data_IF_861876800060
#
_entry.id   IF_861876800060
#
_cell.length_a   1.000
_cell.length_b   1.000
_cell.length_c   1.000
_cell.angle_alpha   90.00
_cell.angle_beta   90.00
_cell.angle_gamma   90.00
#
_symmetry.space_group_name_H-M   'P 1'
#
loop_
_entity.id
_entity.type
_entity.pdbx_description
1 polymer ?
#
# COMPACT_ATOMS: atom_id res chain seq x y z
N UNK A 1 7.44 -30.13 -20.85
CA UNK A 1 6.41 -29.59 -20.43
C UNK A 1 6.13 -28.27 -19.48
N UNK A 2 5.81 -27.19 -19.90
CA UNK A 2 6.40 -25.37 -19.90
C UNK A 2 5.40 -25.89 -18.48
N UNK A 3 6.12 -25.99 -17.63
CA UNK A 3 5.12 -25.51 -15.48
C UNK A 3 3.77 -23.80 -16.31
N UNK A 4 2.98 -24.12 -16.27
CA UNK A 4 1.90 -22.56 -16.52
C UNK A 4 2.63 -22.13 -15.07
N UNK A 5 3.13 -20.36 -15.03
CA UNK A 5 3.51 -19.62 -14.31
C UNK A 5 2.44 -20.16 -13.43
N UNK A 6 2.54 -20.49 -11.47
CA UNK A 6 1.49 -20.51 -10.79
C UNK A 6 1.49 -19.28 -10.29
N UNK A 7 0.05 -18.93 -10.55
CA UNK A 7 -0.80 -17.28 -10.20
C UNK A 7 -0.63 -16.60 -8.49
N UNK A 8 0.03 -15.97 -8.47
CA UNK A 8 0.13 -15.75 -7.11
C UNK A 8 -1.25 -14.63 -6.74
N UNK A 9 -1.42 -14.55 -5.45
CA UNK A 9 -2.73 -13.76 -5.00
C UNK A 9 -1.47 -12.76 -4.03
N UNK A 10 -1.90 -11.43 -4.20
CA UNK A 10 -0.63 -10.32 -3.76
C UNK A 10 -2.35 -9.52 -2.84
N UNK A 11 -2.34 -9.17 -1.45
CA UNK A 11 -3.22 -8.75 -0.89
C UNK A 11 -2.38 -7.48 0.16
N UNK A 12 -2.83 -6.42 -0.23
CA UNK A 12 -2.38 -5.38 0.78
C UNK A 12 -3.24 -4.62 1.03
N UNK A 13 -3.12 -4.40 2.58
CA UNK A 13 -3.34 -3.90 3.51
C UNK A 13 -2.72 -2.51 3.65
N UNK A 14 -3.79 -1.35 3.72
CA UNK A 14 -3.68 -0.19 4.17
C UNK A 14 -3.63 -0.26 6.02
N UNK A 15 -2.21 0.91 6.48
CA UNK A 15 -1.92 0.46 7.97
C UNK A 15 -3.48 1.88 8.56
N UNK A 16 -3.83 1.16 9.96
CA UNK A 16 -4.70 1.88 10.75
C UNK A 16 -4.11 3.32 10.77
N UNK A 17 -5.46 4.55 11.28
CA UNK A 17 -5.54 5.69 11.24
C UNK A 17 -3.77 6.22 11.74
N UNK A 18 -3.38 7.45 10.79
CA UNK A 18 -2.33 7.85 11.60
C UNK A 18 -2.42 8.63 12.90
N UNK A 19 -1.76 8.83 13.95
CA UNK A 19 -1.90 9.62 15.12
C UNK A 19 -1.20 10.94 15.33
N UNK A 20 -1.39 12.29 15.38
CA UNK A 20 -2.78 12.35 15.65
C UNK A 20 -3.06 12.73 14.15
N UNK A 21 -4.75 12.55 14.10
CA UNK A 21 -5.08 13.15 12.53
C UNK A 21 -5.37 14.30 12.53
N UNK A 22 -5.18 14.88 10.48
CA UNK A 22 -5.48 15.66 10.45
C UNK A 22 -4.51 16.42 10.13
N UNK A 23 -2.76 15.63 9.64
CA UNK A 23 -1.61 16.05 9.23
C UNK A 23 -1.30 14.83 8.08
N UNK A 24 -0.39 15.75 7.20
CA UNK A 24 0.05 14.68 6.42
C UNK A 24 1.30 14.50 6.36
N UNK A 25 1.12 12.68 6.40
CA UNK A 25 2.09 12.11 6.59
C UNK A 25 2.72 11.17 5.49
N UNK A 26 3.96 11.68 5.16
CA UNK A 26 4.36 10.92 3.51
C UNK A 26 5.38 9.74 4.39
N UNK A 27 6.78 10.08 4.37
CA UNK A 27 8.06 9.44 5.33
C UNK A 27 7.96 9.74 7.00
N UNK A 28 7.13 10.59 7.09
CA UNK A 28 7.42 11.10 8.60
C UNK A 28 6.38 10.17 9.54
N UNK A 29 6.97 9.36 10.60
CA UNK A 29 6.89 8.05 10.62
C UNK A 29 6.15 8.43 12.26
N UNK A 30 4.37 8.53 12.11
CA UNK A 30 3.31 8.70 13.06
C UNK A 30 2.99 7.09 13.36
N UNK A 31 2.71 7.33 14.71
CA UNK A 31 1.40 6.44 14.93
C UNK A 31 0.58 6.08 14.86
N UNK A 32 -0.32 4.94 15.42
CA UNK A 32 -1.69 4.78 15.07
C UNK A 32 -2.31 4.99 16.36
N UNK A 33 -3.62 5.36 15.76
CA UNK A 33 -4.68 5.34 17.07
C UNK A 33 -5.16 3.34 17.30
N UNK A 34 -6.23 2.98 18.10
CA UNK A 34 -6.96 2.24 18.45
C UNK A 34 -7.74 1.55 16.78
N UNK A 35 -7.71 0.27 17.06
CA UNK A 35 -8.22 -0.55 15.47
C UNK A 35 -9.36 -0.95 16.56
N UNK A 36 -10.19 -0.90 15.78
CA UNK A 36 -11.93 -1.46 15.93
C UNK A 36 -11.72 -3.02 15.80
N UNK A 37 -12.15 -3.61 16.86
CA UNK A 37 -12.36 -5.22 16.93
C UNK A 37 -12.70 -5.69 15.86
N UNK A 38 -13.72 -5.63 14.66
CA UNK A 38 -13.94 -5.49 13.55
C UNK A 38 -13.54 -5.54 12.56
N UNK A 39 -12.56 -4.27 12.56
CA UNK A 39 -12.03 -4.34 11.49
C UNK A 39 -10.54 -5.40 11.25
N UNK A 40 -9.78 -5.50 12.84
CA UNK A 40 -9.25 -6.71 13.17
C UNK A 40 -10.12 -8.10 12.58
N UNK A 41 -11.11 -8.53 12.92
CA UNK A 41 -11.67 -9.61 12.41
C UNK A 41 -11.35 -9.84 10.78
N UNK A 42 -12.08 -9.14 10.04
CA UNK A 42 -12.28 -8.63 8.96
C UNK A 42 -10.93 -8.80 7.84
N UNK A 43 -10.11 -8.12 8.78
CA UNK A 43 -8.89 -8.27 7.73
C UNK A 43 -8.14 -9.28 7.86
N UNK A 44 -8.08 -10.05 9.08
CA UNK A 44 -7.74 -11.90 9.35
C UNK A 44 -8.95 -12.49 8.12
N UNK A 45 -9.63 -12.18 7.94
CA UNK A 45 -10.42 -12.86 6.98
C UNK A 45 -9.88 -12.83 5.06
N UNK A 46 -9.19 -11.63 5.48
CA UNK A 46 -8.61 -11.27 4.10
C UNK A 46 -7.49 -11.47 4.15
N UNK A 47 -6.59 -12.10 5.01
CA UNK A 47 -5.04 -12.53 5.06
C UNK A 47 -5.46 -14.31 5.23
N UNK A 48 -4.91 -15.02 4.19
CA UNK A 48 -3.91 -16.44 4.19
C UNK A 48 -3.16 -16.87 5.21
N UNK A 49 -3.66 -17.58 5.92
CA UNK A 49 -2.29 -17.90 7.14
C UNK A 49 -1.10 -18.83 6.77
N UNK A 50 -0.97 -18.76 5.33
CA UNK A 50 0.38 -19.10 4.52
C UNK A 50 0.84 -18.34 3.88
N UNK A 51 0.44 -17.00 3.98
CA UNK A 51 0.90 -15.50 3.55
C UNK A 51 2.20 -15.23 3.73
N UNK A 52 3.63 -14.97 2.87
CA UNK A 52 4.28 -14.56 2.85
C UNK A 52 3.77 -13.20 3.50
N UNK A 53 4.25 -12.39 4.70
CA UNK A 53 4.07 -10.93 5.22
C UNK A 53 5.42 -10.43 4.58
N UNK A 54 4.69 -9.06 4.36
CA UNK A 54 5.94 -7.93 3.68
C UNK A 54 5.28 -6.51 4.34
N UNK A 55 6.23 -5.65 5.01
CA UNK A 55 5.48 -4.36 5.08
C UNK A 55 6.43 -3.26 5.00
N UNK A 56 5.86 -2.08 4.93
CA UNK A 56 6.41 -0.52 5.27
C UNK A 56 7.88 -0.95 6.38
N UNK A 57 8.81 -0.11 6.14
CA UNK A 57 8.96 0.22 7.85
C UNK A 57 8.76 1.03 8.37
N UNK A 58 7.62 1.43 8.07
CA UNK A 58 6.82 2.58 8.97
C UNK A 58 6.33 2.13 10.02
N UNK A 59 6.02 3.08 11.55
CA UNK A 59 6.02 2.25 12.49
C UNK A 59 4.49 1.73 12.92
N UNK A 60 3.64 2.75 12.01
CA UNK A 60 2.14 2.45 11.71
C UNK A 60 1.54 1.49 10.88
N UNK A 61 2.62 1.06 10.24
CA UNK A 61 2.42 -0.33 9.01
C UNK A 61 2.85 -1.35 10.03
N UNK A 62 3.75 -1.20 10.69
CA UNK A 62 4.33 -2.32 11.54
C UNK A 62 3.35 -2.66 12.65
N UNK A 63 3.03 -1.17 13.65
CA UNK A 63 2.03 -2.04 14.14
C UNK A 63 0.21 -2.63 14.03
N UNK A 64 0.23 -2.32 12.76
CA UNK A 64 -0.90 -2.31 12.43
C UNK A 64 -1.21 -4.49 11.78
N UNK A 65 0.08 -4.37 11.47
CA UNK A 65 0.52 -5.80 10.98
C UNK A 65 0.40 -7.06 12.83
N UNK A 66 1.19 -6.19 13.04
CA UNK A 66 1.41 -6.43 14.73
C UNK A 66 -0.44 -6.37 15.50
N UNK A 67 -0.80 -5.98 15.22
CA UNK A 67 -2.47 -5.50 16.18
C UNK A 67 -3.10 -6.73 15.32
N UNK A 68 -2.94 -7.38 13.98
CA UNK A 68 -4.08 -7.83 13.42
C UNK A 68 -3.94 -9.75 13.41
N UNK A 69 -1.95 -9.70 13.17
CA UNK A 69 -1.66 -10.78 13.27
C UNK A 69 -0.70 -11.34 14.16
N UNK A 70 -0.36 -10.82 15.16
CA UNK A 70 0.65 -10.65 16.52
C UNK A 70 1.88 -10.52 16.12
N UNK A 71 2.47 -10.08 17.43
CA UNK A 71 3.92 -8.76 17.12
C UNK A 71 5.27 -10.36 16.56
N UNK A 72 4.82 -11.62 17.20
CA UNK A 72 6.01 -12.45 16.59
C UNK A 72 5.29 -13.01 15.43
N UNK A 73 4.67 -12.68 14.23
CA UNK A 73 4.60 -13.19 13.40
C UNK A 73 5.36 -13.26 12.13
N UNK A 74 6.17 -13.82 11.55
CA UNK A 74 7.48 -13.46 10.51
C UNK A 74 7.10 -12.25 9.76
N UNK A 75 8.19 -11.68 9.73
CA UNK A 75 7.76 -11.08 7.95
C UNK A 75 9.08 -10.57 7.77
N UNK A 76 8.60 -9.87 6.41
CA UNK A 76 10.00 -8.63 5.66
C UNK A 76 9.89 -7.70 5.88
N UNK A 77 10.95 -6.48 6.09
CA UNK A 77 10.48 -5.17 5.70
C UNK A 77 11.62 -4.65 3.98
N UNK A 78 10.64 -3.77 3.95
CA UNK A 78 11.66 -3.45 2.43
C UNK A 78 10.87 -2.08 2.50
N UNK A 79 12.34 -0.82 2.16
CA UNK A 79 12.84 0.68 1.92
C UNK A 79 11.83 1.24 0.71
N UNK A 80 11.65 0.43 -0.12
CA UNK A 80 10.68 0.75 -1.26
C UNK A 80 9.19 0.68 -1.12
N UNK A 81 9.54 0.11 -0.14
CA UNK A 81 7.47 0.42 0.61
C UNK A 81 7.37 1.30 1.75
N UNK A 82 7.87 2.38 1.74
CA UNK A 82 7.27 3.70 2.44
C UNK A 82 6.49 4.52 1.22
N UNK A 83 5.95 5.63 2.25
CA UNK A 83 4.60 6.31 1.49
C UNK A 83 5.70 6.98 0.54
N UNK A 84 4.80 8.01 -0.20
CA UNK A 84 5.02 8.98 -0.72
C UNK A 84 5.76 9.76 -0.04
N UNK A 85 6.80 10.13 -0.56
CA UNK A 85 7.66 11.96 0.31
C UNK A 85 6.56 12.66 -0.30
N UNK A 86 6.15 13.78 1.39
CA UNK A 86 5.66 14.84 0.62
C UNK A 86 6.77 16.09 1.02
N UNK A 87 7.50 15.05 1.30
CA UNK A 87 9.08 16.52 1.39
C UNK A 87 8.74 17.57 2.50
N UNK A 88 8.50 18.99 2.07
CA UNK A 88 8.54 20.04 3.21
C UNK A 88 7.04 20.03 3.73
N UNK A 89 6.20 19.18 3.05
CA UNK A 89 4.32 19.19 3.39
C UNK A 89 4.73 17.83 4.82
N UNK A 90 5.45 17.31 4.74
CA UNK A 90 5.32 16.21 6.08
C UNK A 90 5.31 16.75 7.32
N UNK A 91 4.44 16.22 8.30
CA UNK A 91 4.20 16.63 9.60
C UNK A 91 3.78 18.24 9.77
N UNK A 92 3.08 18.79 8.16
CA UNK A 92 1.71 19.98 8.53
C UNK A 92 0.38 19.64 8.57
N UNK A 93 -0.34 20.17 9.50
CA UNK A 93 -1.61 20.39 8.99
C UNK A 93 -2.37 20.44 7.71
N UNK A 94 -3.23 19.45 7.47
CA UNK A 94 -3.77 19.55 5.90
C UNK A 94 -4.41 20.93 5.94
N UNK A 95 -4.73 22.06 6.86
CA UNK A 95 -5.13 23.29 6.29
C UNK A 95 -3.85 24.37 6.52
N UNK A 96 -2.83 23.86 6.15
CA UNK A 96 -1.43 24.22 5.98
C UNK A 96 -0.64 24.46 4.63
N UNK A 97 -1.43 23.29 4.41
CA UNK A 97 -0.97 22.60 2.51
C UNK A 97 -1.17 23.43 2.07
N UNK A 98 -0.57 23.95 0.69
CA UNK A 98 -0.97 24.92 -0.27
C UNK A 98 -1.31 24.17 -1.35
N UNK A 99 -3.01 24.90 -1.41
CA UNK A 99 -3.83 24.74 -2.33
C UNK A 99 -3.17 25.12 -3.59
N UNK A 100 -3.03 24.14 -5.08
CA UNK A 100 -2.68 24.38 -5.78
C UNK A 100 -3.74 23.99 -6.87
N UNK A 101 -4.95 24.18 -7.08
CA UNK A 101 -5.91 23.84 -7.47
C UNK A 101 -6.09 22.38 -8.04
N UNK A 102 -7.13 22.37 -8.97
CA UNK A 102 -7.64 20.67 -9.33
C UNK A 102 -6.18 20.14 -10.30
N UNK A 103 -5.33 19.47 -9.82
CA UNK A 103 -4.27 18.98 -10.53
C UNK A 103 -5.17 17.50 -10.76
N UNK A 104 -4.93 17.14 -12.13
CA UNK A 104 -5.65 16.11 -13.00
C UNK A 104 -4.56 15.53 -14.26
N UNK A 105 -5.06 14.02 -14.27
CA UNK A 105 -4.04 13.29 -15.68
C UNK A 105 -2.62 13.55 -15.27
N UNK A 106 -2.29 13.21 -15.95
CA UNK A 106 -0.39 13.81 -15.96
C UNK A 106 -0.18 14.57 -15.12
N UNK A 107 -0.56 15.80 -15.23
CA UNK A 107 -0.51 16.70 -13.93
C UNK A 107 0.05 15.83 -12.81
N UNK A 108 -0.84 15.50 -12.25
CA UNK A 108 -1.38 14.93 -10.85
C UNK A 108 -0.28 14.03 -10.66
N UNK A 109 -0.10 13.33 -11.58
CA UNK A 109 0.91 11.89 -11.72
C UNK A 109 2.77 12.54 -11.71
N UNK A 110 2.39 13.53 -12.39
CA UNK A 110 3.80 14.06 -12.22
C UNK A 110 4.41 15.22 -11.06
N UNK A 111 2.92 15.23 -10.37
CA UNK A 111 3.21 16.86 -9.13
C UNK A 111 4.21 16.38 -8.20
N UNK A 112 4.72 16.94 -7.99
CA UNK A 112 5.83 16.98 -6.62
C UNK A 112 6.08 17.71 -5.77
N UNK A 113 5.67 17.57 -4.66
CA UNK A 113 5.93 18.34 -3.39
C UNK A 113 7.35 19.06 -3.27
N UNK A 114 7.39 20.07 -2.44
CA UNK A 114 9.03 20.40 -2.65
C UNK A 114 9.55 19.54 -1.96
N UNK A 115 10.59 19.40 -1.90
CA UNK A 115 11.92 18.22 -2.25
C UNK A 115 11.24 16.72 -1.42
N UNK A 116 9.60 16.50 -2.28
CA UNK A 116 9.16 15.39 -2.07
C UNK A 116 9.50 14.24 -3.14
N UNK A 117 8.28 13.10 -3.35
CA UNK A 117 8.17 12.65 -4.86
C UNK A 117 6.75 12.53 -5.33
N UNK A 118 7.44 12.48 -6.86
CA UNK A 118 5.83 12.27 -7.28
C UNK A 118 4.85 11.20 -7.42
N UNK A 119 4.00 10.67 -8.13
CA UNK A 119 3.24 9.78 -7.46
C UNK A 119 4.40 8.16 -9.35
N UNK A 120 4.62 9.04 -10.26
CA UNK A 120 5.41 8.39 -10.81
C UNK A 120 6.51 7.57 -10.02
N UNK A 121 7.70 8.69 -9.50
CA UNK A 121 8.82 8.40 -8.59
C UNK A 121 8.63 6.89 -7.90
N UNK A 122 7.27 7.39 -6.80
CA UNK A 122 6.78 6.14 -6.19
C UNK A 122 6.34 5.03 -6.83
N UNK A 123 5.92 4.84 -8.39
CA UNK A 123 5.76 3.85 -9.01
C UNK A 123 7.23 2.79 -9.50
N UNK A 124 7.65 3.88 -9.62
CA UNK A 124 9.31 3.43 -10.13
C UNK A 124 10.34 2.62 -9.24
N UNK A 125 10.07 3.35 -7.80
CA UNK A 125 10.78 2.77 -6.90
C UNK A 125 10.01 1.11 -6.41
N UNK A 126 8.11 1.53 -6.27
CA UNK A 126 7.45 0.24 -5.68
C UNK A 126 7.26 -1.03 -6.53
N UNK A 127 7.58 -0.78 -7.85
CA UNK A 127 6.85 -1.67 -9.25
C UNK A 127 8.43 -2.89 -8.70
N UNK A 128 9.42 -2.46 -8.68
CA UNK A 128 10.79 -3.90 -8.85
C UNK A 128 10.45 -4.41 -7.63
N UNK A 129 10.02 -4.24 -6.58
CA UNK A 129 9.96 -4.58 -5.32
C UNK A 129 8.26 -5.58 -5.30
N UNK A 130 7.28 -5.13 -5.55
CA UNK A 130 5.93 -5.71 -6.16
C UNK A 130 6.58 -7.51 -6.80
N UNK A 131 7.24 -6.62 -8.42
CA UNK A 131 7.41 -7.79 -8.92
C UNK A 131 8.73 -8.87 -8.18
N UNK A 132 9.71 -8.51 -7.59
CA UNK A 132 10.98 -9.57 -6.70
C UNK A 132 10.07 -10.14 -6.21
N UNK A 133 9.07 -9.45 -5.34
CA UNK A 133 8.48 -10.50 -4.38
C UNK A 133 7.23 -11.83 -5.19
N UNK A 134 6.89 -11.17 -6.17
CA UNK A 134 6.36 -12.04 -7.32
C UNK A 134 7.27 -13.63 -7.48
N UNK A 135 8.34 -13.35 -7.67
CA UNK A 135 9.39 -14.17 -8.56
C UNK A 135 9.45 -15.01 -7.35
N UNK A 136 10.73 -14.14 -6.24
CA UNK A 136 11.26 -14.55 -5.34
C UNK A 136 10.45 -15.74 -4.26
N UNK A 137 9.36 -15.30 -4.59
CA UNK A 137 8.65 -16.03 -3.15
C UNK A 137 8.06 -17.13 -3.79
N UNK A 138 8.32 -18.32 -2.80
CA UNK A 138 7.92 -19.91 -3.17
C UNK A 138 6.46 -19.86 -2.68
N UNK A 139 5.69 -18.79 -2.02
CA UNK A 139 4.63 -19.26 -1.32
C UNK A 139 3.39 -18.26 -2.65
N UNK A 140 2.41 -18.77 -2.71
CA UNK A 140 1.40 -18.46 -3.63
C UNK A 140 0.53 -17.12 -3.28
N UNK A 141 0.39 -16.80 -1.73
CA UNK A 141 0.06 -15.44 -0.94
C UNK A 141 1.07 -15.02 -0.74
N UNK A 142 1.00 -13.42 -0.93
CA UNK A 142 1.99 -12.39 -0.14
C UNK A 142 0.93 -11.18 0.17
N UNK A 143 1.20 -10.91 1.68
CA UNK A 143 0.42 -9.90 2.04
C UNK A 143 1.54 -8.82 2.57
N UNK A 144 0.90 -7.82 2.24
CA UNK A 144 1.81 -6.46 2.11
C UNK A 144 0.88 -5.10 3.42
N UNK A 145 1.50 -5.32 4.37
CA UNK A 145 1.00 -4.12 5.11
C UNK A 145 1.86 -2.66 4.94
N UNK A 146 0.89 -1.60 4.18
CA UNK A 146 1.53 -0.53 3.66
C UNK A 146 0.74 0.82 3.49
N UNK A 147 0.66 1.26 2.35
CA UNK A 147 0.33 2.60 2.48
C UNK A 147 -0.56 3.11 1.19
N UNK A 148 -1.33 3.94 1.79
CA UNK A 148 -2.89 4.37 -0.22
C UNK A 148 -1.77 4.56 -1.07
N UNK A 149 -0.68 5.42 -1.46
CA UNK A 149 0.32 5.46 -2.37
C UNK A 149 0.80 4.42 -2.76
N UNK A 150 1.37 3.39 -2.21
CA UNK A 150 2.24 2.24 -2.56
C UNK A 150 0.75 1.36 -3.05
N UNK A 151 -0.34 1.02 -2.63
CA UNK A 151 -1.21 0.50 -2.83
C UNK A 151 -1.67 0.79 -4.62
N UNK A 152 -1.98 1.91 -4.43
CA UNK A 152 -2.23 2.88 -5.87
C UNK A 152 -1.29 2.61 -6.63
N UNK A 153 0.29 2.44 -6.46
CA UNK A 153 1.48 1.86 -7.39
C UNK A 153 1.13 0.29 -8.02
N UNK A 154 1.18 -0.45 -6.96
CA UNK A 154 0.51 -1.69 -7.05
C UNK A 154 -0.74 -1.75 -7.85
N UNK A 155 -2.15 -0.61 -7.85
CA UNK A 155 -2.89 -1.00 -8.84
C UNK A 155 -2.33 -0.31 -10.40
N UNK A 156 -1.83 0.82 -10.40
CA UNK A 156 -1.32 0.91 -11.63
C UNK A 156 -0.24 0.22 -12.23
N UNK A 157 -0.03 -1.36 -11.77
CA UNK A 157 0.68 -2.57 -12.46
C UNK A 157 -0.20 -2.80 -13.19
N UNK A 158 -1.82 -2.94 -12.49
CA UNK A 158 -2.85 -4.29 -13.40
C UNK A 158 -3.52 -3.27 -14.19
N UNK A 159 -3.77 -1.87 -14.09
CA UNK A 159 -4.43 -0.64 -14.89
C UNK A 159 -3.42 -0.60 -16.27
N UNK A 160 -2.02 -0.98 -16.19
CA UNK A 160 -1.17 -0.44 -17.13
C UNK A 160 -1.39 1.22 -17.05
N UNK A 161 -1.72 1.97 -16.16
CA UNK A 161 -2.16 3.80 -16.53
C UNK A 161 -2.12 4.43 -14.69
N UNK A 162 -0.79 4.93 -14.75
CA UNK A 162 -0.83 5.74 -13.51
C UNK A 162 -2.25 6.61 -12.81
N UNK A 163 -2.49 7.12 -14.09
CA UNK A 163 -4.19 8.07 -14.37
C UNK A 163 -4.73 7.14 -13.41
N UNK A 164 -5.91 6.15 -13.46
CA UNK A 164 -6.86 5.15 -13.46
C UNK A 164 -6.22 4.78 -12.02
N UNK A 165 -4.94 4.52 -11.81
CA UNK A 165 -5.21 4.30 -9.96
C UNK A 165 -5.18 5.25 -9.35
N UNK A 166 -4.73 6.62 -9.76
CA UNK A 166 -4.87 7.68 -8.38
C UNK A 166 -6.55 7.64 -7.93
N UNK A 167 -7.59 7.02 -9.32
CA UNK A 167 -8.66 7.61 -9.36
C UNK A 167 -9.76 6.62 -8.46
N UNK A 168 -8.72 5.46 -7.01
CA UNK A 168 -9.18 4.24 -7.00
C UNK A 168 -8.95 5.15 -5.24
N UNK A 169 -10.21 4.66 -4.41
CA UNK A 169 -10.01 5.30 -3.11
C UNK A 169 -9.53 4.17 -2.42
N UNK A 170 -8.73 4.41 -1.19
CA UNK A 170 -8.19 3.59 -0.56
C UNK A 170 -8.29 3.80 0.94
N UNK A 171 -9.04 3.24 1.82
CA UNK A 171 -9.44 3.70 3.01
C UNK A 171 -8.69 3.00 3.99
N UNK A 172 -8.09 3.41 5.51
CA UNK A 172 -7.18 3.26 6.40
C UNK A 172 -8.20 2.02 6.63
N UNK A 173 -7.37 0.70 6.92
CA UNK A 173 -7.73 -0.86 7.38
C UNK A 173 -8.86 -1.45 6.67
N UNK A 174 -8.36 -1.11 5.78
CA UNK A 174 -8.85 -1.84 3.83
C UNK A 174 -7.77 -2.46 3.20
N UNK A 175 -8.44 -3.53 2.18
CA UNK A 175 -7.87 -4.53 1.59
C UNK A 175 -8.11 -4.67 0.46
N UNK A 176 -6.94 -4.65 -0.71
CA UNK A 176 -7.02 -4.35 -1.99
C UNK A 176 -6.13 -5.88 -2.30
N UNK A 177 -6.57 -6.83 -3.52
CA UNK A 177 -6.34 -8.16 -4.04
C UNK A 177 -5.76 -7.72 -5.00
N UNK A 178 -4.37 -8.32 -6.16
CA UNK A 178 -4.56 -8.35 -7.07
C UNK A 178 -4.01 -9.94 -6.87
N UNK A 179 -4.17 -10.51 -8.68
CA UNK A 179 -3.20 -11.74 -9.04
C UNK A 179 -2.43 -11.86 -9.83
N UNK A 180 -1.15 -12.10 -9.35
CA UNK A 180 -0.14 -11.63 -10.53
C UNK A 180 -0.46 -13.37 -11.32
N UNK A 181 0.05 -13.24 -12.68
CA UNK A 181 -0.51 -14.19 -13.73
C UNK A 181 0.75 -14.43 -14.43
N UNK A 182 2.05 -14.35 -13.86
CA UNK A 182 2.76 -14.44 -14.50
C UNK A 182 3.59 -13.23 -15.60
N UNK A 183 5.15 -12.71 -15.29
CA UNK A 183 5.54 -11.99 -16.25
C UNK A 183 4.90 -10.57 -15.67
N UNK A 184 4.91 -9.70 -16.38
CA UNK A 184 3.99 -8.65 -16.06
C UNK A 184 2.54 -8.58 -16.04
N UNK A 185 1.88 -9.51 -16.15
CA UNK A 185 0.58 -9.35 -16.19
C UNK A 185 -0.21 -9.62 -14.53
N UNK A 186 -0.93 -8.45 -14.51
CA UNK A 186 -1.56 -8.45 -12.93
C UNK A 186 -3.46 -8.29 -13.33
N UNK A 187 -4.15 -8.80 -12.24
CA UNK A 187 -5.66 -8.82 -12.79
C UNK A 187 -5.90 -8.30 -11.03
N UNK A 188 -7.58 -7.51 -11.40
CA UNK A 188 -7.62 -6.80 -10.08
C UNK A 188 -8.68 -7.63 -9.47
N UNK A 189 -8.57 -8.38 -8.27
CA UNK A 189 -9.23 -9.17 -7.52
C UNK A 189 -10.93 -8.53 -6.87
N UNK A 190 -9.89 -7.36 -6.14
CA UNK A 190 -10.93 -6.27 -5.24
C UNK A 190 -10.24 -5.05 -5.28
N UNK A 191 -10.38 -4.24 -5.05
CA UNK A 191 -10.60 -2.81 -3.98
C UNK A 191 -11.25 -2.24 -3.22
N UNK A 192 -10.28 -2.02 -2.09
CA UNK A 192 -11.07 -1.04 -1.24
C UNK A 192 -11.85 -1.80 -0.02
N UNK A 193 -11.83 -3.32 0.06
CA UNK A 193 -12.68 -3.68 0.83
C UNK A 193 -12.20 -3.94 2.35
N UNK A 194 -12.83 -3.25 3.26
CA UNK A 194 -13.01 -2.68 4.77
C UNK A 194 -14.60 -3.67 5.51
N UNK A 195 -13.75 -3.75 6.80
CA UNK A 195 -15.40 -4.26 7.61
C UNK A 195 -16.34 -3.56 7.04
N UNK A 196 -18.07 -3.52 6.88
CA UNK A 196 -18.97 -3.18 7.22
C UNK A 196 -19.26 -2.63 8.43
N UNK A 197 -19.72 -1.42 8.22
CA UNK A 197 -19.87 -0.72 9.23
C UNK A 197 -21.28 -0.70 9.70
#
# INVERSE_FOLDING_TARGET
MTSSPSSKLLTFVRHAPSQPSGFLYGRYDADIGDIPPNDILFLRTQISNNSLIVCSPAKRCQKTCDAILSECHPRRTHDNLWEQSFGAWEGKAFSQIPDKGMLTGEALVNFKPPGGESFKELCERVHPVIKQFCVSSKTQKITFFVHAGVIRAALALAFGSHISALKCEIDTLSATSLRHLGKNNFSVVSINKSAIA
#
